data_IF_884640244048
#
_entry.id   IF_884640244048
#
_cell.length_a   1.000
_cell.length_b   1.000
_cell.length_c   1.000
_cell.angle_alpha   90.00
_cell.angle_beta   90.00
_cell.angle_gamma   90.00
#
_symmetry.space_group_name_H-M   'P 1'
#
loop_
_entity.id
_entity.type
_entity.pdbx_description
1 polymer ?
#
# COMPACT_ATOMS: atom_id res chain seq x y z
N UNK A 1 4.66 -24.29 -5.45
CA UNK A 1 3.50 -24.07 -4.39
C UNK A 1 3.55 -22.36 -3.86
N UNK A 2 4.22 -22.53 -3.28
CA UNK A 2 4.39 -21.20 -2.21
C UNK A 2 4.90 -19.90 -2.72
N UNK A 3 5.78 -20.06 -3.22
CA UNK A 3 6.46 -19.07 -4.16
C UNK A 3 5.60 -18.75 -5.36
N UNK A 4 5.26 -19.32 -6.08
CA UNK A 4 4.46 -19.35 -7.31
C UNK A 4 3.17 -18.29 -6.63
N UNK A 5 2.83 -18.92 -5.51
CA UNK A 5 1.33 -18.16 -4.78
C UNK A 5 2.00 -16.52 -4.52
N UNK A 6 2.92 -16.12 -3.86
CA UNK A 6 3.19 -15.51 -3.98
C UNK A 6 3.69 -14.33 -4.56
N UNK A 7 3.62 -15.16 -5.66
CA UNK A 7 4.68 -14.00 -7.02
C UNK A 7 3.14 -13.87 -7.78
N UNK A 8 3.03 -14.89 -8.62
CA UNK A 8 2.26 -14.81 -10.29
C UNK A 8 0.95 -14.98 -9.72
N UNK A 9 0.65 -15.32 -8.47
CA UNK A 9 -1.13 -15.69 -8.12
C UNK A 9 -1.35 -13.82 -7.62
N UNK A 10 -0.58 -13.51 -6.63
CA UNK A 10 -0.45 -12.30 -6.43
C UNK A 10 -0.60 -10.82 -7.92
N UNK A 11 -0.03 -10.68 -8.64
CA UNK A 11 -0.09 -9.97 -9.62
C UNK A 11 -1.36 -10.22 -10.40
N UNK A 12 -1.93 -11.63 -10.53
CA UNK A 12 -3.54 -12.02 -11.22
C UNK A 12 -4.34 -11.12 -9.78
N UNK A 13 -3.86 -11.77 -8.82
CA UNK A 13 -5.22 -10.97 -7.66
C UNK A 13 -5.43 -9.16 -7.69
N UNK A 14 -3.77 -9.02 -8.19
CA UNK A 14 -4.28 -7.15 -8.09
C UNK A 14 -4.63 -6.78 -9.54
N UNK A 15 -4.33 -7.72 -9.98
CA UNK A 15 -4.90 -6.94 -11.06
C UNK A 15 -6.65 -7.16 -11.36
N UNK A 16 -7.64 -8.59 -10.68
CA UNK A 16 -8.11 -8.64 -10.63
C UNK A 16 -9.34 -7.58 -9.47
N UNK A 17 -8.44 -7.46 -8.39
CA UNK A 17 -8.71 -6.34 -7.45
C UNK A 17 -9.38 -5.29 -8.14
N UNK A 18 -8.94 -4.67 -9.66
CA UNK A 18 -9.39 -3.55 -10.19
C UNK A 18 -10.98 -3.42 -10.28
N UNK A 19 -11.48 -4.95 -10.12
CA UNK A 19 -12.70 -5.22 -10.57
C UNK A 19 -13.78 -4.77 -9.26
N UNK A 20 -12.84 -4.08 -8.22
CA UNK A 20 -13.70 -3.55 -6.61
C UNK A 20 -14.04 -2.37 -6.84
N UNK A 21 -13.48 -1.60 -8.10
CA UNK A 21 -13.19 -0.07 -8.19
C UNK A 21 -13.80 0.55 -9.22
N UNK A 22 -14.43 2.01 -9.15
CA UNK A 22 -15.00 2.41 -10.82
C UNK A 22 -14.84 3.49 -10.26
N UNK A 23 -14.74 4.59 -11.20
CA UNK A 23 -14.37 5.97 -11.00
C UNK A 23 -15.23 6.59 -10.12
N UNK A 24 -16.49 6.39 -10.41
CA UNK A 24 -17.62 6.70 -9.92
C UNK A 24 -17.36 6.52 -8.05
N UNK A 25 -16.81 5.57 -7.37
CA UNK A 25 -16.61 5.18 -6.54
C UNK A 25 -15.43 6.62 -6.04
N UNK A 26 -14.46 6.94 -6.78
CA UNK A 26 -13.49 8.33 -6.13
C UNK A 26 -14.53 9.46 -6.78
N UNK A 27 -15.24 9.45 -7.43
CA UNK A 27 -16.34 11.01 -7.21
C UNK A 27 -16.89 10.74 -5.98
N UNK A 28 -17.52 9.58 -5.35
CA UNK A 28 -18.33 9.64 -4.59
C UNK A 28 -17.74 10.15 -3.28
N UNK A 29 -16.22 10.04 -3.29
CA UNK A 29 -14.88 10.58 -1.87
C UNK A 29 -14.62 11.80 -1.81
N UNK A 30 -15.49 12.64 -3.56
CA UNK A 30 -14.81 14.06 -3.45
C UNK A 30 -13.45 14.00 -3.81
N UNK A 31 -12.92 15.29 -3.79
CA UNK A 31 -12.10 15.44 -3.73
C UNK A 31 -10.64 15.44 -2.48
N UNK A 32 -11.25 15.99 -1.50
CA UNK A 32 -10.72 16.18 0.01
C UNK A 32 -10.05 14.37 -0.11
N UNK A 33 -10.95 13.04 -0.08
CA UNK A 33 -10.30 12.09 -0.03
C UNK A 33 -8.91 11.71 -1.37
N UNK A 34 -8.80 11.83 -2.40
CA UNK A 34 -8.20 11.85 -3.36
C UNK A 34 -6.78 12.75 -2.77
N UNK A 35 -6.89 13.96 -2.39
CA UNK A 35 -5.86 14.53 -1.83
C UNK A 35 -5.16 14.54 -1.05
N UNK A 36 -5.94 13.60 -0.02
CA UNK A 36 -5.31 13.16 1.10
C UNK A 36 -4.48 12.01 1.01
N UNK A 37 -5.28 10.89 0.04
CA UNK A 37 -4.27 9.80 -0.25
C UNK A 37 -3.04 10.32 -1.35
N UNK A 38 -3.09 10.93 -1.96
CA UNK A 38 -2.04 11.67 -2.57
C UNK A 38 -1.19 11.98 -1.78
N UNK A 39 -1.23 13.11 -0.93
CA UNK A 39 -0.16 13.59 -0.10
C UNK A 39 0.62 12.46 1.09
N UNK A 40 -0.77 11.53 1.42
CA UNK A 40 -0.20 10.91 2.70
C UNK A 40 0.73 9.38 1.38
N UNK A 41 0.95 8.87 0.19
CA UNK A 41 1.37 8.27 -0.60
C UNK A 41 2.69 9.64 -1.08
N UNK A 42 2.59 10.27 -1.34
CA UNK A 42 3.90 10.95 -1.38
C UNK A 42 5.15 11.22 -0.27
N UNK A 43 4.69 11.64 0.75
CA UNK A 43 5.07 12.34 1.67
C UNK A 43 5.41 11.05 2.64
N UNK A 44 4.65 9.97 2.80
CA UNK A 44 5.21 8.56 3.34
C UNK A 44 6.18 8.46 3.03
N UNK A 45 5.96 8.10 1.56
CA UNK A 45 7.18 7.54 0.20
C UNK A 45 8.55 8.03 0.38
N UNK A 46 8.30 9.82 0.66
CA UNK A 46 9.67 10.68 0.53
C UNK A 46 10.42 10.81 2.18
N UNK A 47 9.56 10.72 3.02
CA UNK A 47 10.31 10.60 4.45
C UNK A 47 10.56 9.39 4.47
N UNK A 48 9.95 8.54 3.96
CA UNK A 48 10.70 6.89 4.17
C UNK A 48 11.73 6.69 3.76
N UNK A 49 12.10 7.39 2.43
CA UNK A 49 13.24 7.24 1.43
C UNK A 49 14.54 8.31 1.90
N UNK A 50 14.26 9.48 2.44
CA UNK A 50 14.94 10.23 2.48
C UNK A 50 15.61 10.08 4.42
N UNK A 51 14.59 9.59 5.10
CA UNK A 51 15.18 8.84 6.36
C UNK A 51 16.00 7.67 6.39
N UNK A 52 15.47 6.59 5.76
CA UNK A 52 15.89 5.56 5.53
C UNK A 52 17.27 5.23 4.88
N UNK A 53 17.50 6.20 3.53
CA UNK A 53 18.76 5.97 2.90
C UNK A 53 19.72 7.10 3.79
N UNK A 54 19.33 8.42 4.09
CA UNK A 54 20.24 9.32 4.34
C UNK A 54 20.72 9.63 6.03
N UNK A 55 19.60 9.41 6.46
CA UNK A 55 19.48 9.20 8.66
C UNK A 55 20.22 8.26 8.61
N UNK A 56 19.58 6.78 8.82
CA UNK A 56 19.46 5.62 8.80
C UNK A 56 20.83 4.63 8.14
N UNK A 57 21.24 5.32 7.26
CA UNK A 57 22.00 4.53 6.41
C UNK A 57 22.06 2.79 5.84
N UNK A 58 20.34 3.09 5.21
CA UNK A 58 19.52 1.30 5.39
C UNK A 58 19.97 1.58 3.72
N UNK A 59 20.09 -0.03 3.50
CA UNK A 59 20.12 -0.27 1.77
C UNK A 59 19.06 0.40 1.13
N UNK A 60 19.28 0.84 -0.17
CA UNK A 60 18.48 1.47 -0.64
C UNK A 60 17.18 0.86 -1.38
N UNK A 61 17.39 -0.74 -1.63
CA UNK A 61 16.25 -1.48 -1.85
C UNK A 61 14.78 -1.51 -0.70
N UNK A 62 15.37 -2.19 0.43
CA UNK A 62 15.00 -1.93 1.62
C UNK A 62 14.07 -0.45 1.98
N UNK A 63 14.53 0.66 2.35
CA UNK A 63 14.07 1.85 2.33
C UNK A 63 12.93 2.11 1.24
N UNK A 64 12.79 1.98 -0.25
CA UNK A 64 11.72 1.94 -0.68
C UNK A 64 11.06 1.19 -0.49
N UNK A 65 11.12 -0.31 -0.42
CA UNK A 65 10.22 -1.51 0.10
C UNK A 65 9.65 -1.28 1.46
N UNK A 66 10.05 -0.80 2.22
CA UNK A 66 9.46 -0.33 3.76
C UNK A 66 8.55 0.84 3.27
N UNK A 67 8.92 2.29 2.75
CA UNK A 67 8.47 3.39 2.39
C UNK A 67 7.06 2.81 1.50
N UNK A 68 7.49 2.05 0.33
CA UNK A 68 6.26 1.92 -0.33
C UNK A 68 4.79 1.40 0.27
N UNK A 69 5.65 0.10 0.80
CA UNK A 69 4.67 -0.63 2.08
C UNK A 69 3.84 0.30 3.02
N UNK A 70 4.70 0.96 3.55
CA UNK A 70 4.20 1.96 4.40
C UNK A 70 3.06 3.34 3.80
N UNK A 71 3.38 3.09 2.91
CA UNK A 71 2.63 4.80 2.16
C UNK A 71 1.52 3.90 1.06
N UNK A 72 1.05 2.53 1.11
CA UNK A 72 0.07 2.73 0.09
C UNK A 72 -0.98 1.09 1.02
N UNK A 73 -0.86 0.22 0.43
CA UNK A 73 -1.85 -1.02 1.14
C UNK A 73 -0.65 -1.81 1.68
N UNK A 74 0.61 -1.73 2.49
CA UNK A 74 1.28 -2.45 2.99
C UNK A 74 1.59 -3.86 1.87
N UNK A 75 1.34 -5.32 2.19
CA UNK A 75 2.06 -6.27 1.42
C UNK A 75 2.13 -6.71 0.17
N UNK A 76 0.88 -5.85 -0.48
CA UNK A 76 0.65 -6.08 -1.75
C UNK A 76 1.63 -4.73 -2.44
N UNK A 77 2.03 -3.37 -1.81
CA UNK A 77 2.49 -2.50 -2.38
C UNK A 77 4.10 -3.00 -2.23
N UNK A 78 4.76 -3.31 -1.49
CA UNK A 78 6.30 -4.03 -1.06
C UNK A 78 6.24 -4.71 -2.00
N UNK A 79 5.33 -5.53 -2.63
CA UNK A 79 5.64 -7.09 -3.36
C UNK A 79 5.25 -6.83 -4.75
N UNK A 80 4.60 -5.95 -5.21
CA UNK A 80 4.77 -4.88 -6.52
C UNK A 80 5.71 -4.12 -6.86
N UNK A 81 6.37 -3.47 -5.59
CA UNK A 81 7.41 -2.36 -5.50
C UNK A 81 9.22 -2.98 -6.07
N UNK A 82 8.93 -4.65 -5.31
CA UNK A 82 9.76 -5.43 -5.29
C UNK A 82 9.95 -5.81 -6.78
N UNK A 83 8.90 -6.30 -7.49
CA UNK A 83 8.84 -6.32 -9.48
C UNK A 83 9.59 -5.39 -9.89
N UNK A 84 9.32 -4.34 -9.73
CA UNK A 84 9.99 -2.98 -10.13
C UNK A 84 11.26 -2.71 -10.19
N UNK A 85 11.87 -3.11 -8.75
CA UNK A 85 13.33 -3.01 -8.62
C UNK A 85 13.94 -4.13 -8.87
N UNK A 86 13.43 -5.02 -8.80
CA UNK A 86 14.10 -6.50 -8.99
C UNK A 86 14.75 -6.31 -6.90
N UNK A 87 14.44 -6.00 -6.52
CA UNK A 87 15.19 -6.87 -4.99
C UNK A 87 14.80 -7.97 -4.78
N UNK A 88 16.19 -8.27 -4.04
CA UNK A 88 16.13 -9.59 -3.55
C UNK A 88 14.75 -10.02 -2.19
N UNK A 89 14.68 -10.91 -2.68
CA UNK A 89 13.19 -11.87 -2.28
C UNK A 89 13.32 -11.37 -0.08
N UNK A 90 14.27 -11.57 0.30
CA UNK A 90 14.45 -11.52 1.43
C UNK A 90 14.22 -9.88 2.39
N UNK A 91 14.32 -8.64 1.57
CA UNK A 91 14.37 -7.24 1.35
C UNK A 91 13.01 -7.18 1.74
N UNK A 92 11.98 -7.42 0.57
CA UNK A 92 10.53 -7.39 0.57
C UNK A 92 10.23 -8.72 1.84
N UNK A 93 10.35 -9.22 2.36
CA UNK A 93 9.96 -10.07 3.65
C UNK A 93 9.97 -9.46 4.89
N UNK A 94 11.14 -8.77 4.79
CA UNK A 94 11.38 -7.50 6.30
C UNK A 94 10.46 -6.56 6.07
N UNK A 95 10.18 -6.06 4.71
CA UNK A 95 9.29 -5.00 4.84
C UNK A 95 8.12 -5.36 5.04
N UNK A 96 7.34 -6.17 4.59
CA UNK A 96 6.38 -6.97 4.75
C UNK A 96 5.89 -7.29 6.15
N UNK A 97 6.98 -7.47 7.17
CA UNK A 97 6.70 -8.19 8.20
C UNK A 97 6.45 -6.71 9.03
N UNK A 98 7.46 -5.66 8.90
CA UNK A 98 7.50 -4.41 9.56
C UNK A 98 5.98 -3.90 9.07
N UNK A 99 5.47 -3.94 8.08
CA UNK A 99 4.28 -3.53 7.58
C UNK A 99 2.92 -4.29 8.30
N UNK A 100 3.04 -5.18 8.68
CA UNK A 100 1.97 -6.03 9.05
C UNK A 100 2.09 -6.09 11.15
N UNK A 101 3.19 -6.02 11.04
CA UNK A 101 3.72 -5.78 12.83
C UNK A 101 3.18 -4.40 13.44
N UNK A 102 2.97 -3.24 12.59
CA UNK A 102 2.88 -1.58 12.92
C UNK A 102 1.12 -2.02 12.03
N UNK A 103 0.98 -2.49 11.23
CA UNK A 103 -0.35 -2.36 10.92
C UNK A 103 -1.56 -3.14 12.01
N UNK A 104 -0.90 -4.33 12.66
CA UNK A 104 -1.36 -5.00 13.51
C UNK A 104 -1.36 -3.90 14.94
N UNK A 105 -0.76 -3.19 14.98
CA UNK A 105 -0.28 -1.90 16.29
C UNK A 105 -1.42 -1.10 15.87
N UNK A 106 -1.40 -0.42 14.73
CA UNK A 106 -2.51 0.28 14.31
C UNK A 106 -3.97 0.23 14.52
N UNK A 107 -4.06 -1.40 14.51
CA UNK A 107 -5.72 -1.45 14.59
C UNK A 107 -6.22 -1.94 15.82
N UNK A 108 -5.45 -1.81 16.59
CA UNK A 108 -6.01 -1.68 18.60
C UNK A 108 -5.61 0.14 18.98
N UNK A 109 -4.71 0.46 18.27
CA UNK A 109 -4.07 2.02 18.87
C UNK A 109 -5.08 2.48 18.36
N UNK A 110 -6.09 2.66 16.82
CA UNK A 110 -6.88 3.83 16.56
C UNK A 110 -8.10 3.62 17.20
N UNK A 111 -8.56 2.75 17.62
CA UNK A 111 -10.13 2.67 18.64
C UNK A 111 -9.74 2.91 19.46
N UNK A 112 -8.77 2.64 20.49
CA UNK A 112 -8.51 3.02 21.96
C UNK A 112 -7.97 4.06 22.01
N UNK A 113 -7.30 5.16 20.94
CA UNK A 113 -7.11 6.57 21.20
C UNK A 113 -8.70 7.56 20.87
N UNK A 114 -9.24 6.88 20.38
CA UNK A 114 -10.09 7.03 20.04
C UNK A 114 -11.20 7.79 21.22
N UNK A 115 -11.49 6.48 21.57
CA UNK A 115 -12.28 6.25 22.73
C UNK A 115 -11.72 6.73 24.39
N UNK A 116 -10.55 6.85 23.96
CA UNK A 116 -9.72 7.26 25.39
C UNK A 116 -10.21 9.19 25.48
N UNK A 117 -10.82 9.45 23.98
CA UNK A 117 -10.84 10.95 23.63
C UNK A 117 -9.16 12.00 23.53
N UNK A 118 -8.66 11.16 23.14
CA UNK A 118 -7.51 11.45 22.30
C UNK A 118 -7.71 12.45 20.72
N UNK A 119 -8.24 11.98 20.02
CA UNK A 119 -8.92 12.47 18.83
C UNK A 119 -9.98 12.86 18.67
N UNK A 120 -9.72 13.74 18.39
CA UNK A 120 -11.41 15.13 18.69
C UNK A 120 -11.79 14.77 17.39
N UNK A 121 -11.92 13.83 16.68
CA UNK A 121 -12.60 14.12 15.26
C UNK A 121 -14.08 13.19 15.19
N UNK A 122 -15.09 13.91 13.89
CA UNK A 122 -16.59 13.07 14.07
C UNK A 122 -16.27 11.84 13.42
N UNK A 123 -17.56 11.18 13.82
CA UNK A 123 -17.39 9.68 12.71
C UNK A 123 -16.69 10.08 11.25
N UNK A 124 -16.70 10.38 10.41
CA UNK A 124 -16.86 10.88 9.49
C UNK A 124 -14.99 10.99 9.35
N UNK A 125 -14.76 11.85 9.49
CA UNK A 125 -13.50 12.42 9.59
C UNK A 125 -12.45 11.48 10.39
N UNK A 126 -12.91 10.51 11.37
CA UNK A 126 -12.20 9.28 11.86
C UNK A 126 -11.95 7.96 10.74
N UNK A 127 -13.35 8.19 9.51
CA UNK A 127 -13.23 6.76 8.89
C UNK A 127 -12.03 7.50 7.99
N UNK A 128 -11.52 8.32 7.28
CA UNK A 128 -10.82 9.12 6.33
C UNK A 128 -9.99 8.96 6.93
N UNK A 129 -9.36 9.49 8.72
CA UNK A 129 -7.86 9.40 9.03
C UNK A 129 -7.97 7.73 9.48
N UNK A 130 -8.55 7.28 9.40
CA UNK A 130 -8.20 5.64 9.38
C UNK A 130 -7.91 4.84 8.30
N UNK A 131 -8.72 4.67 7.19
CA UNK A 131 -8.56 4.70 5.60
C UNK A 131 -7.05 5.02 4.83
N UNK A 132 -6.72 6.67 5.82
CA UNK A 132 -5.58 7.34 5.04
C UNK A 132 -4.04 6.36 5.54
N UNK A 133 -4.35 7.21 6.93
CA UNK A 133 -3.08 5.95 7.84
C UNK A 133 -2.82 4.59 7.86
N UNK A 134 -3.59 3.86 8.02
CA UNK A 134 -3.59 2.39 8.58
C UNK A 134 -2.87 1.52 7.65
N UNK A 135 -2.48 0.75 7.34
CA UNK A 135 -1.50 0.32 6.77
C UNK A 135 -2.19 -1.21 5.00
N UNK A 136 -2.98 -1.78 5.82
CA UNK A 136 -3.74 -2.52 5.15
C UNK A 136 -5.31 -2.30 5.09
N UNK A 137 -5.92 -3.10 3.67
CA UNK A 137 -7.38 -3.20 3.96
C UNK A 137 -7.84 -4.03 5.32
N UNK A 138 -7.52 -5.23 5.71
CA UNK A 138 -7.83 -5.59 6.61
C UNK A 138 -7.64 -5.49 7.77
N UNK A 139 -6.49 -4.39 8.41
CA UNK A 139 -6.79 -3.72 9.17
C UNK A 139 -7.44 -2.77 9.34
N UNK A 140 -7.52 -1.08 8.44
CA UNK A 140 -8.45 -0.67 7.85
C UNK A 140 -9.82 -1.03 8.58
N UNK A 141 -10.63 -2.23 8.11
CA UNK A 141 -12.01 -2.79 8.27
C UNK A 141 -12.15 -3.10 9.89
N UNK A 142 -10.88 -3.77 10.15
CA UNK A 142 -11.00 -3.95 11.24
C UNK A 142 -10.63 -2.61 12.55
N UNK A 143 -10.19 -1.94 12.21
CA UNK A 143 -9.87 -0.44 13.57
C UNK A 143 -11.22 0.13 13.27
N UNK A 144 -11.99 0.38 11.77
CA UNK A 144 -12.84 1.74 11.99
C UNK A 144 -14.58 0.79 12.32
N UNK A 145 -14.80 -0.93 12.19
CA UNK A 145 -15.37 -1.49 12.64
C UNK A 145 -15.55 -1.10 14.30
N UNK A 146 -14.15 -1.46 15.00
CA UNK A 146 -13.94 -1.16 16.70
C UNK A 146 -13.83 0.24 16.64
N UNK A 147 -14.12 1.27 15.69
CA UNK A 147 -14.79 2.55 16.44
C UNK A 147 -16.02 2.98 16.46
N UNK A 148 -16.95 2.85 15.29
CA UNK A 148 -18.18 2.79 14.88
C UNK A 148 -18.43 1.82 13.65
N UNK A 149 -19.70 1.19 13.31
CA UNK A 149 -19.71 0.53 12.00
C UNK A 149 -19.92 1.54 10.50
N UNK A 150 -20.56 2.67 11.31
CA UNK A 150 -20.25 4.20 10.17
C UNK A 150 -19.21 4.75 9.85
N UNK A 151 -18.24 4.38 10.79
CA UNK A 151 -17.30 4.56 10.09
C UNK A 151 -16.18 3.97 9.18
N UNK A 152 -16.43 2.78 8.95
CA UNK A 152 -16.23 1.80 7.81
C UNK A 152 -16.12 1.96 6.65
N UNK A 153 -17.30 2.60 6.11
CA UNK A 153 -17.39 2.83 4.61
C UNK A 153 -16.53 3.91 4.41
N UNK A 154 -16.27 4.88 4.94
CA UNK A 154 -15.72 5.95 4.62
C UNK A 154 -13.76 5.65 4.58
N UNK A 155 -13.58 4.64 5.68
CA UNK A 155 -12.39 4.26 5.84
C UNK A 155 -11.93 3.48 4.73
N UNK A 156 -12.63 2.63 4.49
CA UNK A 156 -12.45 1.31 3.26
C UNK A 156 -12.19 1.98 2.28
N UNK A 157 -12.72 3.10 1.81
CA UNK A 157 -13.26 3.72 0.49
C UNK A 157 -11.91 4.48 0.35
N UNK A 158 -11.58 5.80 1.57
CA UNK A 158 -10.31 6.36 1.35
C UNK A 158 -9.07 5.65 0.91
N UNK A 159 -9.44 3.89 1.97
CA UNK A 159 -7.90 3.11 1.49
C UNK A 159 -7.72 2.73 0.11
N UNK A 160 -9.27 2.56 -0.45
CA UNK A 160 -9.27 1.92 -1.80
C UNK A 160 -8.21 3.04 -2.70
N UNK A 161 -9.09 4.55 -2.49
CA UNK A 161 -8.31 5.33 -3.24
C UNK A 161 -6.68 5.24 -3.05
N UNK A 162 -6.14 5.24 -1.66
CA UNK A 162 -4.66 4.95 -1.82
C UNK A 162 -4.36 3.38 -2.00
N UNK A 163 -4.84 2.88 -2.44
CA UNK A 163 -4.41 1.77 -2.94
C UNK A 163 -4.43 1.51 -4.33
N UNK A 164 -5.23 1.99 -5.73
CA UNK A 164 -5.53 2.97 -6.40
C UNK A 164 -3.93 3.21 -6.81
N UNK A 165 -3.53 4.46 -5.86
CA UNK A 165 -2.34 5.18 -6.20
C UNK A 165 -0.64 4.00 -6.31
N UNK A 166 -1.18 2.72 -6.11
CA UNK A 166 -0.27 2.02 -6.41
C UNK A 166 0.25 2.05 -7.63
N UNK A 167 -0.73 1.82 -8.87
CA UNK A 167 -0.22 1.78 -10.77
C UNK A 167 0.57 3.41 -10.55
N UNK A 168 0.07 4.78 -10.69
CA UNK A 168 0.53 5.54 -10.98
C UNK A 168 2.00 5.71 -9.97
N UNK A 169 1.77 5.69 -8.69
CA UNK A 169 3.32 5.45 -7.94
C UNK A 169 4.65 4.05 -8.14
N UNK A 170 4.08 3.25 -8.71
CA UNK A 170 4.68 2.16 -9.22
C UNK A 170 5.45 2.34 -11.10
N UNK A 171 4.15 3.27 -11.76
CA UNK A 171 5.29 3.72 -13.03
C UNK A 171 6.19 4.96 -12.47
N UNK A 172 5.91 5.94 -11.99
CA UNK A 172 6.71 6.79 -11.48
C UNK A 172 8.27 6.71 -10.96
N UNK A 173 7.99 5.21 -10.18
CA UNK A 173 9.43 4.67 -9.40
C UNK A 173 10.09 4.05 -10.17
N UNK A 174 9.45 3.18 -11.63
CA UNK A 174 10.22 2.48 -12.52
C UNK A 174 10.74 3.46 -13.33
N UNK A 175 10.08 4.82 -13.85
CA UNK A 175 10.48 5.67 -14.66
C UNK A 175 12.07 6.41 -14.04
N UNK A 176 12.02 6.13 -12.45
CA UNK A 176 13.17 6.92 -11.78
C UNK A 176 14.53 5.73 -11.29
N UNK A 177 14.06 5.00 -11.62
CA UNK A 177 14.86 3.56 -11.16
C UNK A 177 15.68 3.52 -12.91
N UNK A 178 15.04 4.02 -13.81
CA UNK A 178 15.57 3.65 -15.01
C UNK A 178 16.61 4.95 -15.23
N UNK A 179 16.14 5.89 -15.23
CA UNK A 179 16.84 7.16 -15.28
C UNK A 179 18.30 7.16 -14.52
N UNK A 180 18.42 6.31 -13.37
CA UNK A 180 19.32 6.08 -12.50
C UNK A 180 20.26 5.05 -12.90
N UNK A 181 19.68 3.99 -14.02
CA UNK A 181 20.53 3.10 -14.52
C UNK A 181 21.54 3.75 -15.92
N UNK A 182 20.67 4.93 -16.70
CA UNK A 182 20.84 5.40 -17.58
C UNK A 182 22.65 6.10 -17.38
N UNK A 183 22.38 6.69 -16.34
CA UNK A 183 23.91 7.05 -15.84
C UNK A 183 25.27 6.06 -15.31
N UNK A 184 24.42 5.07 -15.44
CA UNK A 184 26.00 3.95 -15.46
C UNK A 184 25.90 3.27 -16.50
N UNK A 185 24.58 2.96 -17.89
CA UNK A 185 24.95 2.23 -18.70
C UNK A 185 25.89 2.72 -20.04
N UNK A 186 27.35 3.81 -19.70
CA UNK A 186 28.15 3.80 -20.73
C UNK A 186 29.22 2.66 -20.66
N UNK A 187 28.83 1.52 -19.52
CA UNK A 187 29.81 0.51 -19.80
C UNK A 187 28.90 -0.78 -19.47
N UNK A 188 29.11 -1.69 -20.51
CA UNK A 188 28.91 -2.95 -21.01
C UNK A 188 27.54 -3.83 -21.25
N UNK A 189 27.44 -4.02 -22.54
CA UNK A 189 26.82 -4.80 -23.34
C UNK A 189 25.59 -5.11 -23.51
N UNK A 190 24.55 -5.15 -24.69
CA UNK A 190 23.40 -6.35 -24.73
C UNK A 190 22.89 -6.93 -23.84
N UNK A 191 21.57 -6.63 -23.51
CA UNK A 191 20.74 -8.01 -23.19
C UNK A 191 19.69 -8.10 -22.27
N UNK A 192 19.57 -7.05 -21.28
CA UNK A 192 18.44 -7.06 -20.44
C UNK A 192 17.77 -5.26 -20.41
N UNK A 193 17.02 -4.70 -20.97
CA UNK A 193 16.16 -4.27 -21.03
C UNK A 193 15.40 -4.53 -19.38
N UNK A 194 15.65 -3.46 -18.55
CA UNK A 194 14.40 -3.58 -17.39
C UNK A 194 13.09 -3.38 -17.99
N UNK A 195 12.31 -4.15 -17.46
CA UNK A 195 10.73 -4.25 -18.51
C UNK A 195 10.42 -2.52 -18.09
N UNK A 196 10.11 -2.08 -19.16
CA UNK A 196 10.00 -0.59 -18.88
C UNK A 196 8.04 0.05 -18.00
N UNK A 197 7.45 -0.83 -17.99
CA UNK A 197 5.82 -0.25 -17.01
C UNK A 197 5.86 -1.70 -17.01
N UNK A 198 5.47 -1.94 -15.49
CA UNK A 198 4.62 -3.33 -14.50
C UNK A 198 3.74 -3.00 -14.85
N UNK A 199 3.07 -4.15 -15.93
CA UNK A 199 2.34 -4.31 -17.11
C UNK A 199 1.08 -4.93 -15.99
N UNK A 200 1.10 -5.86 -14.59
CA UNK A 200 0.19 -5.98 -13.93
C UNK A 200 -0.41 -4.66 -13.38
N UNK A 201 0.14 -3.23 -13.29
CA UNK A 201 -0.43 -2.39 -12.54
C UNK A 201 -1.12 -1.36 -13.75
N UNK A 202 -0.80 -1.69 -14.93
CA UNK A 202 -1.38 -1.58 -16.40
C UNK A 202 -2.36 -2.11 -16.38
N UNK A 203 -2.75 -3.08 -16.34
CA UNK A 203 -4.15 -4.29 -16.45
C UNK A 203 -4.74 -3.98 -15.13
N UNK A 204 -4.30 -3.51 -13.86
CA UNK A 204 -5.26 -3.21 -13.27
C UNK A 204 -6.03 -1.99 -13.59
N UNK A 205 -5.08 -0.31 -13.76
CA UNK A 205 -5.59 0.42 -14.02
C UNK A 205 -7.24 0.20 -15.21
N UNK A 206 -6.68 -0.82 -16.33
CA UNK A 206 -7.51 -0.89 -17.22
C UNK A 206 -8.86 -1.92 -16.73
N UNK A 207 -8.40 -2.82 -15.88
CA UNK A 207 -9.56 -3.57 -15.56
C UNK A 207 -10.35 -2.74 -14.42
N UNK A 208 -9.91 -1.48 -13.57
CA UNK A 208 -11.04 -0.55 -13.09
C UNK A 208 -11.94 0.37 -13.86
N UNK A 209 -10.85 0.81 -15.88
CA UNK A 209 -11.12 1.63 -16.03
C UNK A 209 -12.44 1.08 -16.68
N UNK A 210 -12.58 -0.56 -17.38
CA UNK A 210 -13.48 -1.33 -17.81
C UNK A 210 -15.12 -1.40 -16.83
N UNK A 211 -14.30 -1.70 -15.49
CA UNK A 211 -15.68 -2.05 -14.65
C UNK A 211 -16.35 -1.05 -14.22
N UNK A 212 -15.75 0.45 -14.62
CA UNK A 212 -16.56 1.94 -14.27
C UNK A 212 -17.70 2.03 -15.34
N UNK A 213 -17.02 1.41 -16.78
CA UNK A 213 -18.59 1.91 -17.85
C UNK A 213 -19.18 0.90 -17.46
N UNK A 214 -19.63 -0.40 -16.78
CA UNK A 214 -20.66 -0.96 -15.87
C UNK A 214 -21.23 -1.77 -16.96
N UNK A 215 -20.00 -2.49 -17.85
CA UNK A 215 -20.41 -3.51 -19.08
C UNK A 215 -20.54 -4.62 -18.77
N UNK A 216 -20.37 -4.90 -17.56
CA UNK A 216 -21.11 -6.42 -16.79
C UNK A 216 -21.85 -6.62 -15.80
N UNK A 217 -22.85 -7.33 -15.50
CA UNK A 217 -24.12 -7.44 -14.46
C UNK A 217 -23.40 -7.46 -13.40
N UNK A 218 -24.09 -7.18 -12.52
CA UNK A 218 -23.14 -7.15 -11.20
C UNK A 218 -23.10 -8.65 -10.33
N UNK A 219 -23.91 -9.93 -10.79
CA UNK A 219 -23.32 -10.60 -10.06
C UNK A 219 -22.05 -11.15 -10.92
N UNK A 220 -21.82 -10.99 -12.23
CA UNK A 220 -20.21 -11.51 -12.85
C UNK A 220 -19.24 -10.62 -11.95
N UNK A 221 -19.51 -9.17 -11.65
CA UNK A 221 -18.63 -8.56 -10.93
C UNK A 221 -18.18 -8.99 -9.40
N UNK A 222 -19.62 -9.53 -8.82
CA UNK A 222 -19.37 -9.93 -7.74
C UNK A 222 -18.56 -11.55 -7.64
N UNK A 223 -18.96 -12.49 -8.52
CA UNK A 223 -17.94 -13.72 -9.01
C UNK A 223 -16.44 -13.28 -9.11
N UNK A 224 -16.54 -12.35 -9.37
CA UNK A 224 -15.14 -12.04 -10.05
C UNK A 224 -14.32 -11.77 -8.56
N UNK A 225 -15.08 -11.09 -7.74
CA UNK A 225 -14.36 -10.41 -6.38
C UNK A 225 -14.25 -11.77 -5.58
N UNK A 226 -15.38 -12.55 -5.80
CA UNK A 226 -15.19 -13.58 -4.90
C UNK A 226 -13.90 -14.75 -4.78
N UNK A 227 -13.65 -14.49 -6.65
CA UNK A 227 -12.35 -15.37 -6.91
C UNK A 227 -11.34 -14.50 -6.95
N UNK A 228 -10.86 -12.80 -6.99
CA UNK A 228 -10.11 -11.90 -6.30
C UNK A 228 -10.01 -12.27 -4.92
N UNK A 229 -10.77 -12.31 -4.14
CA UNK A 229 -10.56 -12.86 -2.49
C UNK A 229 -10.04 -14.07 -2.07
N UNK A 230 -10.46 -15.05 -3.14
CA UNK A 230 -9.64 -16.17 -2.77
C UNK A 230 -8.35 -16.08 -3.36
N UNK A 231 -7.81 -15.69 -4.30
CA UNK A 231 -6.24 -15.47 -5.01
C UNK A 231 -5.67 -14.41 -3.79
N UNK A 232 -6.08 -13.65 -3.70
CA UNK A 232 -5.37 -13.06 -2.47
C UNK A 232 -5.06 -13.46 -0.92
N UNK A 233 -6.08 -14.14 -0.77
CA UNK A 233 -6.28 -15.42 0.25
C UNK A 233 -4.79 -15.93 0.80
N UNK A 234 -4.99 -16.78 -1.09
CA UNK A 234 -4.14 -17.53 -1.25
C UNK A 234 -2.47 -17.53 -1.07
N UNK A 235 -2.71 -15.98 -1.83
CA UNK A 235 -1.12 -15.10 -2.07
C UNK A 235 -0.82 -14.33 -0.66
N UNK A 236 -1.39 -14.19 0.30
CA UNK A 236 -1.16 -13.80 1.62
C UNK A 236 -0.73 -14.55 2.71
N UNK A 237 -1.39 -16.15 2.35
CA UNK A 237 -1.28 -16.69 2.90
C UNK A 237 0.57 -17.73 3.13
N UNK A 238 0.43 -17.81 1.17
CA UNK A 238 2.16 -18.24 0.91
C UNK A 238 2.70 -17.20 1.20
N UNK A 239 3.23 -16.11 1.52
CA UNK A 239 3.65 -14.96 1.67
C UNK A 239 3.48 -15.08 3.57
N UNK A 240 2.90 -15.54 4.13
CA UNK A 240 2.94 -15.78 5.58
C UNK A 240 4.07 -17.06 5.61
N UNK A 241 3.48 -18.43 5.18
CA UNK A 241 4.40 -19.17 5.03
C UNK A 241 5.80 -19.09 4.88
N UNK A 242 6.61 -18.15 3.62
CA UNK A 242 7.63 -17.81 3.52
C UNK A 242 8.41 -16.92 4.41
N UNK A 243 7.46 -16.49 4.56
CA UNK A 243 8.32 -15.24 6.43
C UNK A 243 8.74 -16.22 7.33
N UNK A 244 9.58 -16.66 7.73
CA UNK A 244 10.83 -17.54 8.63
C UNK A 244 10.91 -16.40 9.59
N UNK A 245 11.46 -16.42 11.14
CA UNK A 245 12.02 -15.41 11.77
C UNK A 245 13.47 -15.37 11.39
N UNK A 246 13.77 -16.57 11.04
CA UNK A 246 15.20 -16.61 10.33
C UNK A 246 16.09 -15.86 9.40
N UNK A 247 15.18 -15.28 8.70
CA UNK A 247 14.98 -14.51 7.17
C UNK A 247 14.80 -12.94 7.86
N UNK A 248 14.87 -12.82 9.17
CA UNK A 248 14.76 -11.64 9.93
C UNK A 248 16.63 -11.52 10.50
N UNK A 249 16.87 -12.80 10.37
CA UNK A 249 18.49 -12.84 11.36
C UNK A 249 18.93 -12.37 10.49
N UNK A 250 19.80 -11.29 10.63
CA UNK A 250 20.61 -10.58 9.81
C UNK A 250 20.58 -9.00 9.19
N UNK A 251 19.45 -9.08 9.31
CA UNK A 251 18.98 -7.52 8.02
C UNK A 251 18.80 -6.52 9.37
N UNK A 252 19.09 -6.55 10.90
CA UNK A 252 19.60 -5.57 11.51
C UNK A 252 18.15 -4.65 12.18
N UNK A 253 18.46 -3.96 13.14
CA UNK A 253 17.35 -3.06 13.58
C UNK A 253 16.36 -2.10 12.65
N UNK A 254 17.27 -1.61 11.74
CA UNK A 254 17.13 0.10 11.21
C UNK A 254 15.96 -0.24 10.17
N UNK A 255 15.51 -1.61 9.61
CA UNK A 255 14.00 -1.28 9.02
C UNK A 255 13.21 -1.48 10.04
N UNK A 256 12.97 -1.84 11.10
CA UNK A 256 12.55 -1.72 12.46
C UNK A 256 12.08 -0.33 12.45
N UNK A 257 13.35 0.52 12.48
CA UNK A 257 13.55 1.70 13.50
C UNK A 257 12.94 2.77 12.08
N UNK A 258 12.87 2.57 10.78
CA UNK A 258 12.29 3.33 9.79
C UNK A 258 10.81 2.98 9.71
N UNK A 259 10.41 1.77 9.94
CA UNK A 259 9.29 1.74 9.92
C UNK A 259 8.42 1.93 11.32
N UNK A 260 9.29 1.88 12.41
CA UNK A 260 8.39 3.10 13.38
C UNK A 260 8.60 4.42 13.27
N UNK A 261 9.49 5.09 12.39
CA UNK A 261 9.46 6.45 12.34
C UNK A 261 8.05 6.54 11.15
N UNK A 262 8.11 5.91 10.21
CA UNK A 262 6.90 5.93 9.22
C UNK A 262 5.18 6.16 10.23
N UNK A 263 5.56 4.77 10.89
CA UNK A 263 3.88 4.75 11.59
C UNK A 263 3.58 5.47 12.40
N UNK A 264 4.68 6.96 13.10
CA UNK A 264 4.73 7.96 14.06
C UNK A 264 4.04 9.09 13.18
N UNK A 265 5.06 8.64 11.63
CA UNK A 265 4.30 9.45 10.94
C UNK A 265 3.01 9.47 10.63
N UNK A 266 2.56 8.11 9.97
CA UNK A 266 1.40 7.82 9.83
C UNK A 266 0.01 8.37 10.99
N UNK A 267 0.35 7.97 12.06
CA UNK A 267 -0.21 8.78 13.07
C UNK A 267 -0.61 10.17 13.54
N UNK A 268 1.00 10.68 12.81
CA UNK A 268 0.39 12.42 13.27
C UNK A 268 0.20 12.95 12.02
N UNK A 269 0.96 13.15 10.61
CA UNK A 269 1.11 13.56 9.91
C UNK A 269 -0.71 13.44 9.16
N UNK A 270 -1.15 11.83 9.44
CA UNK A 270 -2.14 11.65 8.23
C UNK A 270 -3.47 12.52 9.95
N UNK A 271 -3.02 12.20 10.37
CA UNK A 271 -3.88 13.11 11.54
C UNK A 271 -3.68 14.61 11.43
N UNK A 272 -2.95 15.38 11.07
CA UNK A 272 -3.10 16.81 10.70
C UNK A 272 -3.95 17.07 8.93
N UNK A 273 -3.07 15.89 7.97
CA UNK A 273 -3.65 16.30 6.81
C UNK A 273 -4.96 16.12 6.67
N UNK A 274 -5.60 15.01 7.48
CA UNK A 274 -6.95 14.97 7.56
C UNK A 274 -7.60 16.07 7.73
N UNK A 275 -7.51 16.70 8.96
CA UNK A 275 -8.14 17.26 9.47
C UNK A 275 -8.00 18.61 8.87
N UNK A 276 -6.03 18.89 8.31
CA UNK A 276 -6.31 19.94 7.36
C UNK A 276 -6.86 20.00 5.71
N UNK A 277 -7.32 18.81 5.11
CA UNK A 277 -7.71 19.28 4.24
C UNK A 277 -9.29 18.91 4.18
N UNK A 278 -10.08 18.10 5.31
CA UNK A 278 -11.16 17.96 5.59
C UNK A 278 -11.99 19.43 6.07
N UNK A 279 -10.80 20.58 6.46
CA UNK A 279 -11.69 21.68 6.85
C UNK A 279 -11.38 22.71 5.63
N UNK A 280 -10.84 22.44 4.77
CA UNK A 280 -11.14 23.26 3.05
C UNK A 280 -12.47 23.21 2.36
N UNK A 281 -12.54 21.40 2.48
CA UNK A 281 -13.30 20.93 1.41
C UNK A 281 -14.36 20.74 2.18
#
# INVERSE_FOLDING_TARGET
GVDYAARRILRLAIVLYGFRLTFQDIGAIGLSGVVISALMVALTFLIGYIVGVKVLKLDKEISILCSAGAAICGAAAVLATEAVIKAKPYKSMVAVGTVVIFGTLAMFLYPAAYRAGLVPMSLDEMGVYIGASVHEVAHVVAASAAVDPATSDAAVIVKMVRVMMLAPFLIVLGLWFWRGAENIAQKEEEGRKPALIPWFAVYFIGVAGFNSLNLLPASVVGSLISFDTFLLTMAMGALGMETTIDKFKGVGLKPIYLSLILFIWLIFGGFFITKGVMSVF
#
